data_IF_003741123992
#
_entry.id   IF_003741123992
#
_cell.length_a   1.000
_cell.length_b   1.000
_cell.length_c   1.000
_cell.angle_alpha   90.00
_cell.angle_beta   90.00
_cell.angle_gamma   90.00
#
_symmetry.space_group_name_H-M   'P 1'
#
loop_
_entity.id
_entity.type
_entity.pdbx_description
1 polymer ?
#
# COMPACT_ATOMS: atom_id res chain seq x y z
N UNK A 1 26.61 13.86 -20.26
CA UNK A 1 26.40 12.73 -19.62
C UNK A 1 26.56 11.40 -20.82
N UNK A 2 25.72 11.81 -21.56
CA UNK A 2 25.63 10.84 -23.00
C UNK A 2 26.35 10.71 -23.65
N UNK A 3 27.27 12.27 -23.34
CA UNK A 3 29.07 11.85 -24.39
C UNK A 3 29.61 11.54 -23.63
N UNK A 4 29.37 11.09 -22.07
CA UNK A 4 30.95 10.75 -21.38
C UNK A 4 30.58 9.56 -20.97
N UNK A 5 29.67 9.04 -20.86
CA UNK A 5 29.10 7.13 -20.50
C UNK A 5 28.54 6.73 -21.68
N UNK A 6 28.97 5.17 -21.54
CA UNK A 6 28.54 4.15 -22.65
C UNK A 6 26.81 4.26 -22.34
N UNK A 7 26.56 4.46 -21.40
CA UNK A 7 25.19 4.08 -20.60
C UNK A 7 24.77 4.94 -19.57
N UNK A 8 23.54 5.54 -19.46
CA UNK A 8 22.50 5.89 -18.73
C UNK A 8 21.50 5.51 -17.70
N UNK A 9 21.51 5.10 -16.84
CA UNK A 9 20.48 4.43 -15.80
C UNK A 9 19.88 5.72 -15.22
N UNK A 10 18.13 5.89 -15.82
CA UNK A 10 17.53 7.10 -14.56
C UNK A 10 16.80 6.17 -13.26
N UNK A 11 17.08 6.56 -12.81
CA UNK A 11 16.70 5.97 -11.35
C UNK A 11 16.23 7.11 -10.52
N UNK A 12 15.46 7.99 -10.80
CA UNK A 12 15.05 9.33 -10.60
C UNK A 12 13.59 8.74 -9.62
N UNK A 13 12.90 7.85 -9.86
CA UNK A 13 11.59 7.28 -8.91
C UNK A 13 10.34 7.70 -9.57
N UNK A 14 9.16 7.73 -9.46
CA UNK A 14 7.83 8.42 -9.98
C UNK A 14 7.28 9.46 -8.29
N UNK A 15 6.87 10.49 -8.98
CA UNK A 15 6.65 11.49 -8.13
C UNK A 15 4.61 11.46 -7.92
N UNK A 16 4.88 10.52 -9.36
CA UNK A 16 3.14 11.51 -9.72
C UNK A 16 2.09 10.17 -8.74
N UNK A 17 1.35 10.12 -7.94
CA UNK A 17 0.88 9.54 -7.13
C UNK A 17 -0.27 9.22 -8.38
N UNK A 18 -0.95 7.46 -8.12
CA UNK A 18 -1.73 7.29 -8.66
C UNK A 18 -3.24 7.79 -8.22
N UNK A 19 -3.78 8.41 -9.02
CA UNK A 19 -5.95 8.02 -8.40
C UNK A 19 -6.38 6.97 -8.31
N UNK A 20 -7.26 6.96 -7.36
CA UNK A 20 -8.25 5.77 -7.22
C UNK A 20 -9.45 5.89 -8.04
N UNK A 21 -9.79 7.27 -8.74
CA UNK A 21 -11.16 7.39 -9.61
C UNK A 21 -11.79 6.89 -8.79
N UNK A 22 -12.24 7.04 -7.62
CA UNK A 22 -13.81 6.55 -7.10
C UNK A 22 -14.43 7.63 -6.48
N UNK A 23 -15.09 7.85 -6.06
CA UNK A 23 -16.49 9.03 -5.45
C UNK A 23 -15.71 8.85 -3.97
N UNK A 24 -15.78 10.20 -4.13
CA UNK A 24 -15.12 10.51 -2.26
C UNK A 24 -13.57 10.57 -1.86
N UNK A 25 -12.74 10.68 -3.09
CA UNK A 25 -11.48 10.40 -2.99
C UNK A 25 -10.36 11.57 -2.95
N UNK A 26 -11.28 12.58 -2.76
CA UNK A 26 -11.01 13.89 -2.14
C UNK A 26 -10.97 14.06 -0.54
N UNK A 27 -11.87 13.43 -0.35
CA UNK A 27 -11.99 13.26 1.85
C UNK A 27 -11.19 13.72 2.00
N UNK A 28 -11.18 14.48 3.32
CA UNK A 28 -9.98 14.79 3.88
C UNK A 28 -9.79 13.46 4.78
N UNK A 29 -8.74 13.06 5.18
CA UNK A 29 -7.93 11.58 5.90
C UNK A 29 -7.35 11.16 5.17
N UNK A 30 -7.25 11.06 3.74
CA UNK A 30 -6.68 10.68 3.06
C UNK A 30 -5.20 10.89 2.02
N UNK A 31 -4.60 10.20 1.89
CA UNK A 31 -3.19 10.31 1.91
C UNK A 31 -2.19 9.58 0.80
N UNK A 32 -1.69 10.06 -0.29
CA UNK A 32 -0.91 9.50 -1.11
C UNK A 32 0.32 8.69 -0.33
N UNK A 33 1.02 7.25 -0.80
CA UNK A 33 1.89 6.87 0.12
C UNK A 33 2.59 7.72 0.88
N UNK A 34 3.40 7.91 -0.69
CA UNK A 34 4.63 8.87 -0.33
C UNK A 34 4.77 9.83 0.42
N UNK A 35 3.51 10.94 -0.03
CA UNK A 35 3.24 12.02 1.08
C UNK A 35 3.34 11.82 2.27
N UNK A 36 2.93 10.49 2.36
CA UNK A 36 2.36 10.64 3.75
C UNK A 36 3.98 9.80 4.58
N UNK A 37 4.26 9.27 3.96
CA UNK A 37 5.97 8.17 4.41
C UNK A 37 6.87 9.40 4.51
N UNK A 38 6.91 10.63 3.74
CA UNK A 38 7.85 11.70 3.28
C UNK A 38 7.61 12.46 4.75
N UNK A 39 6.27 12.87 5.12
CA UNK A 39 5.20 13.80 6.31
C UNK A 39 6.23 12.75 7.46
N UNK A 40 6.02 12.04 7.75
CA UNK A 40 5.81 11.39 8.95
C UNK A 40 8.06 11.33 9.20
N UNK A 41 8.76 10.96 7.93
CA UNK A 41 10.13 11.05 8.09
C UNK A 41 10.51 12.41 8.62
N UNK A 42 10.01 13.70 8.09
CA UNK A 42 10.38 15.13 8.24
C UNK A 42 9.97 15.15 9.51
N UNK A 43 9.23 15.03 10.31
CA UNK A 43 7.94 15.27 11.36
C UNK A 43 9.48 14.49 12.37
N UNK A 44 9.60 13.43 12.11
CA UNK A 44 10.40 12.72 12.78
C UNK A 44 11.81 13.49 13.41
N UNK A 45 12.66 13.93 11.95
CA UNK A 45 13.57 14.75 12.00
C UNK A 45 13.55 16.25 12.37
N UNK A 46 12.69 16.95 12.63
CA UNK A 46 12.25 17.85 12.77
C UNK A 46 12.38 18.06 14.14
N UNK A 47 11.74 16.97 15.11
CA UNK A 47 11.72 16.56 16.41
C UNK A 47 12.49 15.85 16.96
N UNK A 48 13.67 15.57 16.15
CA UNK A 48 14.91 14.73 17.10
C UNK A 48 14.29 13.28 17.13
N UNK A 49 13.60 12.75 16.05
CA UNK A 49 13.03 11.20 16.32
C UNK A 49 12.09 11.23 17.60
N UNK A 50 11.36 11.95 18.34
CA UNK A 50 10.83 12.42 19.57
C UNK A 50 9.30 12.35 19.33
N UNK A 51 8.96 12.73 18.03
CA UNK A 51 7.32 12.31 17.42
C UNK A 51 7.75 12.37 16.16
N UNK A 52 6.97 10.99 15.72
CA UNK A 52 6.27 11.10 14.44
C UNK A 52 5.25 11.27 14.31
N UNK A 53 4.25 11.54 13.06
CA UNK A 53 2.92 12.21 12.82
C UNK A 53 2.00 11.61 13.89
N UNK A 54 2.31 10.97 14.62
CA UNK A 54 1.40 10.34 15.78
C UNK A 54 -0.62 10.62 15.63
N UNK A 55 -0.59 12.60 16.00
CA UNK A 55 -1.58 12.76 15.77
C UNK A 55 -2.58 12.35 14.65
N UNK A 56 -2.19 12.17 13.58
CA UNK A 56 -2.67 11.34 12.24
C UNK A 56 -3.34 10.14 12.19
N UNK A 57 -2.43 9.03 13.16
CA UNK A 57 -2.52 7.73 13.19
C UNK A 57 -2.81 7.12 14.63
N UNK A 58 -2.63 7.50 15.47
CA UNK A 58 -2.92 7.33 17.28
C UNK A 58 -4.47 6.84 16.89
N UNK A 59 -4.30 6.08 17.51
CA UNK A 59 -5.84 5.14 17.84
C UNK A 59 -7.03 5.44 16.49
N UNK A 60 -6.81 5.88 15.38
CA UNK A 60 -7.40 5.80 14.20
C UNK A 60 -7.21 4.17 13.57
N UNK A 61 -8.20 3.70 13.11
CA UNK A 61 -8.23 2.65 12.03
C UNK A 61 -7.86 2.89 10.39
N UNK A 62 -6.82 2.17 10.33
CA UNK A 62 -6.10 2.63 8.71
C UNK A 62 -6.32 1.73 7.41
N UNK A 63 -6.76 2.21 6.53
CA UNK A 63 -6.55 1.39 5.55
C UNK A 63 -5.66 1.89 4.50
N UNK A 64 -4.51 0.30 4.26
CA UNK A 64 -3.20 0.74 3.45
C UNK A 64 -4.02 0.11 1.99
N UNK A 65 -4.25 1.06 0.37
CA UNK A 65 -4.74 0.89 -0.65
C UNK A 65 -3.21 0.24 -1.97
N UNK A 66 -3.34 -1.01 -1.58
CA UNK A 66 -2.16 -1.79 -2.48
C UNK A 66 -0.89 -2.43 -1.44
N UNK A 67 -0.70 -3.46 -1.77
CA UNK A 67 0.12 -4.48 -0.99
C UNK A 67 1.56 -4.61 -1.46
N UNK A 68 1.76 -3.56 -2.09
CA UNK A 68 3.38 -3.73 -2.80
C UNK A 68 4.26 -3.18 -1.51
N UNK A 69 5.76 -3.01 -1.83
CA UNK A 69 6.73 -2.35 -1.38
C UNK A 69 6.46 -1.23 -0.60
N UNK A 70 5.96 0.01 -1.39
CA UNK A 70 5.33 1.53 -0.11
C UNK A 70 4.34 0.83 0.53
N UNK A 71 3.16 0.47 -0.05
CA UNK A 71 1.95 0.07 1.13
C UNK A 71 2.47 -0.53 2.35
N UNK A 72 3.66 -2.42 2.17
CA UNK A 72 4.10 -2.38 3.69
C UNK A 72 5.19 -1.58 4.24
N UNK A 73 5.78 -0.50 3.83
CA UNK A 73 6.35 0.79 4.46
C UNK A 73 5.68 1.75 4.95
N UNK A 74 4.09 1.90 4.35
CA UNK A 74 3.18 2.22 4.93
C UNK A 74 2.08 1.69 6.15
N UNK A 75 2.28 0.63 6.35
CA UNK A 75 1.45 -0.32 6.86
C UNK A 75 2.39 -0.39 8.24
N UNK A 76 3.99 -0.57 8.35
CA UNK A 76 4.74 -0.77 9.58
C UNK A 76 4.81 0.22 10.36
N UNK A 77 4.90 1.67 9.44
CA UNK A 77 5.44 3.60 9.63
C UNK A 77 3.74 3.37 10.43
N UNK A 78 2.49 3.07 10.08
CA UNK A 78 1.27 3.05 10.82
C UNK A 78 1.11 2.21 12.27
N UNK A 79 1.71 0.94 12.38
CA UNK A 79 1.80 -0.01 13.10
C UNK A 79 2.61 1.01 14.36
N UNK A 80 3.81 1.14 14.07
CA UNK A 80 4.78 2.39 15.17
C UNK A 80 4.15 3.60 15.34
N UNK A 81 2.93 4.22 14.68
CA UNK A 81 2.73 5.01 14.94
C UNK A 81 1.04 5.02 15.90
N UNK A 82 1.37 3.98 16.41
CA UNK A 82 -0.21 3.43 17.16
C UNK A 82 -1.67 3.43 17.16
N UNK A 83 -1.38 3.07 15.16
CA UNK A 83 -2.80 2.83 14.97
C UNK A 83 -3.56 2.02 15.53
N UNK A 84 -4.95 1.67 15.86
CA UNK A 84 -5.70 1.12 16.19
C UNK A 84 -5.86 -0.26 15.34
N UNK A 85 -5.79 -0.19 14.25
CA UNK A 85 -5.97 -1.39 13.32
C UNK A 85 -5.07 -0.87 11.91
N UNK A 86 -4.81 -2.06 11.40
CA UNK A 86 -4.18 -1.72 9.48
C UNK A 86 -4.85 -2.87 9.14
N UNK A 87 -5.13 -2.26 8.18
CA UNK A 87 -5.76 -3.14 7.18
C UNK A 87 -5.14 -2.86 5.35
N UNK A 88 -4.60 -3.87 4.98
CA UNK A 88 -3.99 -3.85 3.40
C UNK A 88 -4.82 -4.67 2.52
N UNK A 89 -5.13 -3.56 1.41
CA UNK A 89 -6.53 -4.34 0.57
C UNK A 89 -5.61 -4.19 -0.79
N UNK A 90 -5.38 -5.88 -1.13
CA UNK A 90 -4.41 -6.14 -2.46
C UNK A 90 -5.51 -6.40 -3.33
N UNK A 91 -5.82 -5.60 -4.85
CA UNK A 91 -6.57 -6.16 -5.47
C UNK A 91 -6.10 -7.70 -6.64
N UNK A 92 -4.83 -7.91 -6.31
CA UNK A 92 -4.17 -9.46 -6.86
C UNK A 92 -4.52 -10.31 -5.82
N UNK A 93 -4.66 -11.83 -6.55
CA UNK A 93 -4.62 -12.39 -5.58
C UNK A 93 -3.71 -12.88 -4.62
N UNK A 94 -3.66 -13.82 -3.33
CA UNK A 94 -2.52 -14.43 -2.69
C UNK A 94 -2.02 -14.99 -3.23
N UNK A 95 -0.40 -14.62 -3.79
CA UNK A 95 0.32 -15.60 -4.26
C UNK A 95 0.58 -17.12 -3.29
N UNK A 96 0.93 -18.22 -4.11
CA UNK A 96 1.55 -19.30 -3.45
C UNK A 96 2.64 -18.96 -2.19
N UNK A 97 2.49 -19.82 -1.42
CA UNK A 97 3.56 -19.92 -0.37
C UNK A 97 5.08 -20.70 -0.99
N UNK A 98 5.13 -21.45 -1.92
CA UNK A 98 5.91 -22.12 -2.64
C UNK A 98 5.91 -21.84 -4.20
N UNK A 99 6.84 -21.75 -4.79
CA UNK A 99 7.35 -21.73 -6.51
C UNK A 99 6.11 -22.56 -7.34
N UNK A 100 5.74 -22.51 -8.09
CA UNK A 100 5.28 -22.64 -8.95
C UNK A 100 5.84 -23.20 -10.23
N UNK A 101 5.11 -24.64 -10.81
CA UNK A 101 5.78 -24.93 -12.12
C UNK A 101 6.23 -23.95 -12.95
N UNK A 102 4.69 -22.92 -13.15
CA UNK A 102 4.58 -21.86 -14.34
C UNK A 102 5.99 -21.07 -14.01
N UNK A 103 6.39 -20.86 -13.02
CA UNK A 103 6.99 -20.21 -12.59
C UNK A 103 8.71 -20.42 -12.10
N UNK A 104 9.41 -21.23 -12.76
CA UNK A 104 10.61 -21.69 -12.72
C UNK A 104 11.99 -21.04 -12.82
N UNK A 105 13.15 -21.28 -11.80
CA UNK A 105 14.23 -20.44 -12.55
C UNK A 105 14.54 -20.68 -13.62
N UNK A 106 15.19 -19.23 -13.72
CA UNK A 106 15.56 -17.81 -13.34
C UNK A 106 14.89 -16.93 -12.72
N UNK A 107 13.50 -17.07 -13.29
CA UNK A 107 12.50 -16.19 -13.47
C UNK A 107 12.45 -15.82 -11.88
N UNK A 108 11.92 -14.41 -11.53
CA UNK A 108 11.64 -13.94 -9.92
C UNK A 108 10.67 -14.63 -9.58
N UNK A 109 10.74 -15.19 -8.04
CA UNK A 109 9.74 -15.70 -7.34
C UNK A 109 8.91 -15.25 -7.11
N UNK A 110 7.52 -15.69 -7.72
CA UNK A 110 6.19 -15.19 -7.90
C UNK A 110 5.42 -16.16 -6.67
N UNK A 111 5.74 -15.59 -5.23
CA UNK A 111 5.50 -16.55 -4.06
C UNK A 111 5.09 -15.00 -2.86
N UNK A 112 4.60 -16.18 -1.72
CA UNK A 112 3.92 -15.08 -1.01
C UNK A 112 5.41 -14.61 0.17
N UNK A 113 5.47 -13.10 0.13
CA UNK A 113 6.15 -12.80 0.75
C UNK A 113 5.59 -11.80 2.29
N UNK A 114 6.41 -12.20 3.22
CA UNK A 114 6.23 -11.21 4.45
C UNK A 114 6.89 -10.24 4.69
N UNK A 115 7.05 -9.31 4.48
CA UNK A 115 7.99 -8.14 5.44
C UNK A 115 7.63 -7.46 6.44
N UNK A 116 8.90 -6.31 6.95
CA UNK A 116 8.77 -6.23 8.17
C UNK A 116 7.66 -5.38 8.49
N UNK A 117 6.62 -4.83 7.65
CA UNK A 117 5.35 -4.23 7.92
C UNK A 117 4.17 -5.29 8.17
N UNK A 118 4.38 -6.33 7.87
CA UNK A 118 3.31 -7.38 7.88
C UNK A 118 3.71 -8.44 9.28
N UNK A 119 5.01 -7.70 9.74
CA UNK A 119 5.65 -8.89 10.23
C UNK A 119 5.01 -8.32 11.82
N UNK A 120 5.27 -7.38 11.79
CA UNK A 120 5.49 -6.08 13.07
C UNK A 120 3.56 -5.96 13.18
N UNK A 121 2.92 -6.18 11.84
CA UNK A 121 1.27 -5.94 12.36
C UNK A 121 0.86 -7.48 12.76
N UNK A 122 1.48 -8.45 12.35
CA UNK A 122 1.12 -9.92 12.85
C UNK A 122 1.29 -9.79 14.47
N UNK A 123 2.72 -9.46 14.94
CA UNK A 123 2.96 -9.74 15.98
C UNK A 123 2.42 -8.27 16.98
N UNK A 124 1.71 -7.50 16.54
CA UNK A 124 0.55 -6.92 17.34
C UNK A 124 -0.41 -6.69 17.48
N UNK A 125 -1.14 -7.09 16.13
CA UNK A 125 -2.51 -7.69 15.96
C UNK A 125 -2.73 -8.89 16.09
N UNK A 126 -2.17 -9.64 15.91
CA UNK A 126 -2.33 -11.13 16.14
C UNK A 126 -2.40 -11.77 14.62
N UNK A 127 -2.44 -11.08 13.80
CA UNK A 127 -3.28 -11.20 11.91
C UNK A 127 -2.49 -10.80 11.02
N UNK A 128 -2.38 -11.03 9.74
CA UNK A 128 -1.77 -10.50 8.30
C UNK A 128 -2.35 -9.39 8.06
N UNK A 129 -2.49 -8.34 7.88
CA UNK A 129 -3.32 -7.08 7.61
C UNK A 129 -3.78 -6.77 5.98
N UNK A 130 -3.60 -8.16 5.34
CA UNK A 130 -3.56 -7.98 3.77
C UNK A 130 -4.83 -8.74 3.75
N UNK A 131 -5.91 -8.21 2.88
CA UNK A 131 -6.64 -8.43 2.21
C UNK A 131 -7.05 -8.57 0.78
N UNK A 132 -7.00 -9.84 0.05
CA UNK A 132 -6.28 -10.12 -1.14
C UNK A 132 -7.86 -9.73 -2.23
N UNK A 133 -7.61 -9.51 -3.28
CA UNK A 133 -8.66 -9.42 -4.18
C UNK A 133 -9.92 -9.02 -3.93
N UNK A 134 -9.29 -7.40 -3.33
CA UNK A 134 -10.13 -6.53 -3.15
C UNK A 134 -9.90 -5.29 -3.47
N UNK A 135 -10.71 -4.21 -3.80
CA UNK A 135 -10.31 -3.19 -4.11
C UNK A 135 -11.55 -1.73 -3.71
N UNK A 136 -11.06 -0.72 -3.28
CA UNK A 136 -11.84 0.28 -3.29
C UNK A 136 -13.42 0.52 -4.26
N UNK A 137 -14.26 0.36 -3.92
CA UNK A 137 -15.78 1.20 -4.88
C UNK A 137 -15.78 2.16 -4.57
N UNK A 138 -16.12 2.56 -3.57
CA UNK A 138 -16.15 4.39 -2.76
C UNK A 138 -15.76 4.27 -1.65
N UNK A 139 -15.43 6.06 -1.25
CA UNK A 139 -15.30 6.35 0.19
C UNK A 139 -16.63 7.05 0.48
N UNK A 140 -16.91 6.79 1.79
CA UNK A 140 -18.07 7.47 2.73
C UNK A 140 -17.31 8.90 3.13
N UNK A 141 -17.82 9.70 3.14
CA UNK A 141 -17.30 10.92 3.78
C UNK A 141 -18.41 11.59 4.50
N UNK A 142 -18.16 12.41 5.96
CA UNK A 142 -19.62 13.38 6.07
C UNK A 142 -18.05 14.35 6.79
N UNK A 143 -19.09 15.97 6.66
CA UNK A 143 -18.28 16.85 6.82
C UNK A 143 -17.00 17.33 6.45
N UNK A 144 -16.69 16.41 4.58
CA UNK A 144 -15.73 16.33 3.68
C UNK A 144 -14.36 15.43 4.14
N UNK A 145 -14.69 15.11 5.74
CA UNK A 145 -13.85 13.55 6.18
C UNK A 145 -14.36 12.23 5.58
N UNK A 146 -12.90 11.41 5.34
CA UNK A 146 -13.43 9.68 5.28
C UNK A 146 -13.84 9.36 6.78
N UNK A 147 -14.88 8.70 6.75
CA UNK A 147 -15.87 7.90 7.32
C UNK A 147 -15.87 6.71 7.28
N UNK A 148 -15.34 6.03 6.13
CA UNK A 148 -15.59 4.58 5.78
C UNK A 148 -15.12 4.73 4.08
N UNK A 149 -15.20 2.83 4.19
CA UNK A 149 -15.14 2.83 2.36
C UNK A 149 -15.96 1.25 2.14
N UNK A 150 -16.30 1.59 1.06
CA UNK A 150 -17.34 0.70 0.71
C UNK A 150 -15.80 -0.33 -0.69
N UNK A 151 -15.94 -1.17 -0.21
CA UNK A 151 -15.09 -2.83 -0.95
C UNK A 151 -15.54 -3.29 -2.30
N UNK A 152 -15.00 -3.82 -2.73
CA UNK A 152 -15.49 -4.88 -4.17
C UNK A 152 -14.65 -6.15 -4.22
N UNK A 153 -14.64 -6.89 -4.22
CA UNK A 153 -13.99 -7.88 -4.64
C UNK A 153 -14.12 -8.40 -6.22
N UNK A 154 -12.53 -8.65 -6.68
CA UNK A 154 -12.35 -8.48 -7.98
C UNK A 154 -11.01 -9.56 -8.14
N UNK A 155 -11.72 -10.45 -9.63
CA UNK A 155 -11.10 -11.15 -10.34
C UNK A 155 -10.33 -10.35 -11.97
N UNK A 156 -9.30 -11.77 -12.07
CA UNK A 156 -8.68 -11.02 -13.55
C UNK A 156 -9.55 -12.25 -14.46
N UNK A 157 -10.06 -11.80 -15.49
CA UNK A 157 -10.37 -12.65 -16.01
C UNK A 157 -9.75 -12.53 -17.30
N UNK A 158 -8.82 -13.15 -18.47
CA UNK A 158 -8.35 -12.96 -19.74
C UNK A 158 -9.94 -12.97 -20.52
N UNK A 159 -9.61 -11.55 -21.52
CA UNK A 159 -10.52 -10.94 -22.35
C UNK A 159 -9.45 -10.71 -23.77
N UNK A 160 -10.46 -11.52 -24.80
CA UNK A 160 -9.25 -11.27 -25.45
C UNK A 160 -7.83 -11.38 -25.74
N UNK A 161 -6.89 -12.20 -24.79
CA UNK A 161 -5.97 -12.24 -24.94
C UNK A 161 -4.86 -11.61 -23.66
N UNK A 162 -6.29 -10.52 -23.22
CA UNK A 162 -5.88 -9.32 -22.35
C UNK A 162 -6.37 -9.28 -20.93
N UNK A 163 -5.70 -9.23 -19.73
CA UNK A 163 -6.03 -9.28 -18.56
C UNK A 163 -6.46 -8.20 -17.82
N UNK A 164 -7.96 -8.69 -17.90
CA UNK A 164 -9.37 -7.47 -17.54
C UNK A 164 -9.43 -7.60 -16.16
N UNK A 165 -9.65 -7.00 -15.46
CA UNK A 165 -10.48 -6.38 -13.94
C UNK A 165 -11.62 -6.78 -14.27
N UNK A 166 -12.26 -7.62 -13.08
CA UNK A 166 -13.70 -7.93 -13.45
C UNK A 166 -14.67 -8.32 -12.24
N UNK A 167 -15.77 -7.39 -11.51
CA UNK A 167 -15.51 -6.75 -10.31
C UNK A 167 -17.06 -6.47 -10.22
#
# INVERSE_FOLDING_TARGET
LISEFDAVALCCGAKKARKLNVQGEDAKGIFPAVDFLKNVTKELLDTGLLRGAKNLIEDKNVIVVGGGDTGNDCTGTCVRLGAKSVVALEMMPQPPVERQANNPWPQWPKVLKTDYGQIETIATAGRDPRVYKTTIKEIYQKDGHVTGIKTVQVEFKMVDNVRKLCG
#
